data_IF_631811071182
#
_entry.id   IF_631811071182
#
_cell.length_a   1.000
_cell.length_b   1.000
_cell.length_c   1.000
_cell.angle_alpha   90.00
_cell.angle_beta   90.00
_cell.angle_gamma   90.00
#
_symmetry.space_group_name_H-M   'P 1'
#
loop_
_entity.id
_entity.type
_entity.pdbx_description
1 polymer ?
#
# COMPACT_ATOMS: atom_id res chain seq x y z
N UNK A 1 22.21 -7.70 6.01
CA UNK A 1 20.49 -7.13 6.06
C UNK A 1 20.19 -5.80 4.84
N UNK A 2 19.43 -6.39 4.06
CA UNK A 2 19.36 -5.12 2.88
C UNK A 2 18.08 -4.58 3.74
N UNK A 3 18.44 -3.09 3.84
CA UNK A 3 17.21 -2.44 4.24
C UNK A 3 16.09 -1.75 3.24
N UNK A 4 14.93 -1.92 3.33
CA UNK A 4 13.71 -1.50 2.65
C UNK A 4 13.11 -0.03 2.59
N UNK A 5 13.04 0.35 1.40
CA UNK A 5 12.81 2.24 1.62
C UNK A 5 11.75 1.65 0.60
N UNK A 6 10.15 2.33 1.17
CA UNK A 6 8.98 2.36 0.25
C UNK A 6 8.80 3.88 0.16
N UNK A 7 8.21 4.26 -1.38
CA UNK A 7 8.13 5.31 -1.78
C UNK A 7 7.20 5.09 -2.85
N UNK A 8 5.83 6.43 -2.96
CA UNK A 8 4.99 6.31 -3.41
C UNK A 8 4.93 6.13 -5.35
N UNK A 9 6.06 6.35 -5.57
CA UNK A 9 5.75 6.30 -7.14
C UNK A 9 6.90 5.73 -7.67
N UNK A 10 6.97 4.78 -9.10
CA UNK A 10 8.06 3.89 -9.76
C UNK A 10 9.29 4.93 -10.09
N UNK A 11 8.86 6.13 -10.31
CA UNK A 11 9.63 7.50 -10.81
C UNK A 11 10.91 7.76 -9.07
N UNK A 12 10.14 7.94 -8.65
CA UNK A 12 10.48 8.23 -7.26
C UNK A 12 11.58 7.28 -6.85
N UNK A 13 11.32 5.76 -6.97
CA UNK A 13 12.13 5.02 -6.47
C UNK A 13 13.09 4.82 -7.26
N UNK A 14 13.44 4.62 -8.38
CA UNK A 14 14.20 4.98 -9.55
C UNK A 14 14.95 5.95 -9.35
N UNK A 15 14.74 7.00 -9.20
CA UNK A 15 15.93 8.54 -8.58
C UNK A 15 16.39 8.11 -7.21
N UNK A 16 15.49 7.73 -6.57
CA UNK A 16 16.35 7.30 -4.57
C UNK A 16 17.10 6.15 -5.13
N UNK A 17 16.99 5.01 -5.56
CA UNK A 17 17.83 4.16 -6.35
C UNK A 17 18.95 4.17 -6.58
N UNK A 18 19.77 6.31 -6.91
CA UNK A 18 20.86 6.24 -7.61
C UNK A 18 21.06 7.19 -6.41
N UNK A 19 21.15 7.81 -5.48
CA UNK A 19 21.37 8.40 -4.48
C UNK A 19 21.95 6.54 -3.53
N UNK A 20 20.65 6.02 -3.34
CA UNK A 20 21.58 4.64 -1.63
C UNK A 20 22.11 4.08 -2.39
N UNK A 21 23.47 3.33 -1.19
CA UNK A 21 23.98 2.73 -1.77
C UNK A 21 23.28 1.22 -1.54
N UNK A 22 24.08 0.09 -2.32
CA UNK A 22 23.34 -0.86 -2.99
C UNK A 22 22.92 -1.92 -1.93
N UNK A 23 23.08 -1.78 -0.84
CA UNK A 23 22.57 -2.77 0.52
C UNK A 23 20.95 -2.24 0.23
N UNK A 24 20.82 -1.11 0.35
CA UNK A 24 19.24 -0.81 -0.04
C UNK A 24 18.29 -1.39 -1.35
N UNK A 25 17.05 -1.79 -0.91
CA UNK A 25 15.99 -2.45 -1.59
C UNK A 25 15.01 -0.92 -1.72
N UNK A 26 14.71 -0.28 -2.86
CA UNK A 26 13.82 0.55 -2.96
C UNK A 26 12.23 0.21 -3.75
N UNK A 27 11.71 0.31 -3.44
CA UNK A 27 10.04 -0.38 -4.00
C UNK A 27 9.30 0.86 -3.87
N UNK A 28 7.86 0.96 -4.89
CA UNK A 28 6.95 1.86 -4.91
C UNK A 28 5.90 1.21 -4.51
N UNK A 29 5.24 1.47 -3.65
CA UNK A 29 3.36 1.29 -2.63
C UNK A 29 2.41 1.53 -4.24
N UNK A 30 2.46 2.54 -4.97
CA UNK A 30 1.67 2.50 -6.25
C UNK A 30 0.66 3.43 -5.64
N UNK A 31 1.05 4.06 -4.82
CA UNK A 31 -0.09 5.12 -3.82
C UNK A 31 -0.54 4.62 -2.51
N UNK A 32 -1.90 4.47 -2.28
CA UNK A 32 -2.63 3.91 -1.51
C UNK A 32 -3.10 2.48 -1.56
N UNK A 33 -2.73 1.33 -0.52
CA UNK A 33 -2.40 0.00 -0.26
C UNK A 33 -3.98 -0.04 0.36
N UNK A 34 -4.26 0.45 0.90
CA UNK A 34 -6.04 0.23 1.97
C UNK A 34 -6.41 1.71 1.52
N UNK A 35 -8.07 1.28 1.43
CA UNK A 35 -9.04 2.64 1.57
C UNK A 35 -10.14 1.67 2.29
N UNK A 36 -11.32 2.46 2.45
CA UNK A 36 -12.73 2.41 2.99
C UNK A 36 -13.35 1.28 1.38
N UNK A 37 -14.36 0.17 2.08
CA UNK A 37 -15.01 -0.86 0.98
C UNK A 37 -15.64 0.63 -0.04
N UNK A 38 -15.32 0.53 -1.31
CA UNK A 38 -16.15 1.58 -1.74
C UNK A 38 -17.45 0.76 -2.18
N UNK A 39 -18.08 -0.65 -1.92
CA UNK A 39 -18.88 -1.85 -2.43
C UNK A 39 -18.82 -2.54 -1.81
N UNK A 40 -20.47 -3.08 -1.54
CA UNK A 40 -19.94 -4.24 -0.65
C UNK A 40 -19.45 -5.77 -1.15
N UNK A 41 -18.98 -6.04 -2.37
CA UNK A 41 -18.13 -7.16 -3.03
C UNK A 41 -16.82 -6.38 -2.10
N UNK A 42 -16.50 -5.45 -1.99
CA UNK A 42 -14.95 -4.88 -0.96
C UNK A 42 -15.26 -5.53 0.36
N UNK A 43 -15.96 -5.81 1.51
CA UNK A 43 -16.29 -6.03 2.39
C UNK A 43 -15.82 -7.42 2.76
N UNK A 44 -15.07 -7.92 3.43
CA UNK A 44 -14.60 -9.36 3.79
C UNK A 44 -15.87 -10.12 4.37
N UNK A 45 -15.20 -11.44 3.69
CA UNK A 45 -16.53 -12.07 4.33
C UNK A 45 -16.78 -12.20 5.75
N UNK A 46 -15.82 -12.05 6.63
CA UNK A 46 -16.05 -12.38 7.96
C UNK A 46 -16.91 -11.22 8.31
N UNK A 47 -16.81 -9.92 7.68
CA UNK A 47 -17.27 -8.80 9.00
C UNK A 47 -18.92 -8.32 7.92
N UNK A 48 -19.20 -9.36 6.55
CA UNK A 48 -20.21 -8.85 5.71
C UNK A 48 -21.36 -8.57 6.07
N UNK A 49 -21.78 -9.13 7.16
CA UNK A 49 -23.17 -9.44 8.32
C UNK A 49 -22.97 -8.46 8.80
N UNK A 50 -22.51 -7.30 9.07
CA UNK A 50 -22.47 -6.05 10.14
C UNK A 50 -22.82 -4.75 9.35
N UNK A 51 -24.04 -4.69 10.28
CA UNK A 51 -24.64 -2.81 9.87
C UNK A 51 -22.92 -1.87 9.46
N UNK A 52 -22.35 -2.29 10.04
CA UNK A 52 -21.00 -0.81 9.54
C UNK A 52 -20.55 -1.03 8.80
N UNK A 53 -20.01 -2.39 8.56
CA UNK A 53 -19.22 -2.62 7.60
C UNK A 53 -19.27 -2.40 6.00
N UNK A 54 -20.25 -1.38 5.91
CA UNK A 54 -20.09 -0.79 4.47
C UNK A 54 -20.21 0.74 4.36
N UNK A 55 -19.92 0.71 6.03
CA UNK A 55 -19.69 2.92 6.37
C UNK A 55 -17.82 2.08 6.45
N UNK A 56 -17.57 1.51 6.74
CA UNK A 56 -16.03 1.38 6.98
C UNK A 56 -15.92 1.60 8.41
N UNK A 57 -16.66 2.09 9.34
CA UNK A 57 -16.01 2.49 11.02
C UNK A 57 -16.90 1.60 11.75
#
# INVERSE_FOLDING_TARGET
>A
MSKLVIVESPTKARTIRNYLPRDYQVEASMGHVRDLPQSASDIPTSVKGEKWAQLGV
#
